data_IF_022054380588
#
_entry.id   IF_022054380588
#
_cell.length_a   1.000
_cell.length_b   1.000
_cell.length_c   1.000
_cell.angle_alpha   90.00
_cell.angle_beta   90.00
_cell.angle_gamma   90.00
#
_symmetry.space_group_name_H-M   'P 1'
#
loop_
_entity.id
_entity.type
_entity.pdbx_description
1 polymer ?
#
# COMPACT_ATOMS: atom_id res chain seq x y z
N UNK A 1 -1.43 4.03 33.99
CA UNK A 1 -0.13 4.07 33.03
C UNK A 1 0.30 5.31 32.67
N UNK A 2 1.05 6.14 32.64
CA UNK A 2 1.63 7.49 32.15
C UNK A 2 1.96 7.39 30.58
N UNK A 3 1.20 8.09 29.70
CA UNK A 3 1.49 7.65 28.45
C UNK A 3 2.38 9.26 28.14
N UNK A 4 3.55 8.90 26.99
CA UNK A 4 4.54 9.95 26.83
C UNK A 4 5.07 10.43 25.40
N UNK A 5 5.35 11.52 24.89
CA UNK A 5 5.35 11.68 23.22
C UNK A 5 5.78 11.48 23.38
N UNK A 6 7.11 10.88 23.60
CA UNK A 6 8.76 10.53 23.50
C UNK A 6 9.35 9.91 24.54
N UNK A 7 10.39 8.68 24.26
CA UNK A 7 11.15 7.66 25.22
C UNK A 7 11.91 8.69 26.31
N UNK A 8 11.88 8.46 27.46
CA UNK A 8 12.81 9.30 28.60
C UNK A 8 14.04 8.83 28.05
N UNK A 9 14.54 7.74 27.54
CA UNK A 9 15.80 6.22 27.60
C UNK A 9 16.27 7.16 26.11
N UNK A 10 17.39 7.10 25.93
CA UNK A 10 18.35 7.32 25.05
C UNK A 10 18.30 5.85 24.45
N UNK A 11 18.81 5.35 23.21
CA UNK A 11 19.05 4.22 22.76
C UNK A 11 20.26 3.94 21.84
N UNK A 12 21.17 3.02 22.30
CA UNK A 12 22.99 3.01 21.87
C UNK A 12 22.94 3.06 20.36
N UNK A 13 22.12 3.17 19.74
CA UNK A 13 22.04 2.91 18.40
C UNK A 13 20.61 3.75 17.45
N UNK A 14 20.29 4.31 18.67
CA UNK A 14 19.12 4.94 18.33
C UNK A 14 17.75 4.16 17.47
N UNK A 15 16.76 5.10 16.99
CA UNK A 15 15.41 3.86 16.74
C UNK A 15 15.33 2.99 15.99
N UNK A 16 16.80 2.72 15.27
CA UNK A 16 16.94 1.62 14.44
C UNK A 16 16.89 -0.08 15.04
N UNK A 17 17.14 0.45 16.66
CA UNK A 17 17.44 -0.78 17.61
C UNK A 17 16.04 -1.36 17.68
N UNK A 18 14.66 -0.63 17.62
CA UNK A 18 13.34 -0.67 17.59
C UNK A 18 12.85 -1.40 15.86
N UNK A 19 13.73 -0.97 15.26
CA UNK A 19 13.19 -1.90 14.10
C UNK A 19 13.90 -2.80 13.85
N UNK A 20 14.85 -3.41 14.25
CA UNK A 20 15.94 -4.62 14.07
C UNK A 20 14.97 -5.56 15.09
N UNK A 21 14.38 -5.29 15.94
CA UNK A 21 13.93 -5.84 16.85
C UNK A 21 12.58 -6.52 16.37
N UNK A 22 11.83 -5.90 15.82
CA UNK A 22 10.95 -5.61 14.55
C UNK A 22 10.94 -6.80 13.50
N UNK A 23 12.05 -6.56 12.73
CA UNK A 23 12.45 -7.61 11.98
C UNK A 23 12.73 -8.99 12.57
N UNK A 24 13.18 -9.13 13.41
CA UNK A 24 13.79 -10.35 14.76
C UNK A 24 11.50 -10.96 14.88
N UNK A 25 11.41 -10.49 15.22
CA UNK A 25 9.69 -10.69 15.43
C UNK A 25 8.71 -11.25 14.05
N UNK A 26 9.00 -10.83 12.90
CA UNK A 26 8.51 -11.20 11.81
C UNK A 26 9.27 -12.21 11.29
N UNK A 27 10.50 -12.43 11.49
CA UNK A 27 11.19 -13.38 10.68
C UNK A 27 11.12 -14.88 11.74
N UNK A 28 10.50 -14.75 13.06
CA UNK A 28 10.09 -15.77 13.63
C UNK A 28 8.50 -16.38 13.94
N UNK A 29 7.63 -15.27 13.32
CA UNK A 29 6.16 -15.60 13.83
C UNK A 29 5.07 -15.09 13.10
N UNK A 30 5.90 -14.22 11.53
CA UNK A 30 4.63 -13.53 10.77
C UNK A 30 4.57 -14.44 9.23
N UNK A 31 5.56 -15.40 9.44
CA UNK A 31 5.67 -16.55 8.18
C UNK A 31 5.93 -15.62 6.63
N UNK A 32 4.78 -15.98 5.49
CA UNK A 32 5.01 -14.96 4.38
C UNK A 32 4.32 -13.56 4.74
N UNK A 33 3.64 -12.91 5.52
CA UNK A 33 2.93 -11.88 6.04
C UNK A 33 4.22 -11.06 6.40
N UNK A 34 4.98 -11.69 6.90
CA UNK A 34 6.51 -10.23 6.52
C UNK A 34 6.89 -9.80 5.45
N UNK A 35 6.88 -10.34 4.26
CA UNK A 35 6.74 -9.13 3.26
C UNK A 35 5.80 -8.29 3.03
N UNK A 36 4.71 -8.05 3.76
CA UNK A 36 4.53 -6.66 3.74
C UNK A 36 4.93 -5.48 4.80
N UNK A 37 5.25 -5.98 5.79
CA UNK A 37 6.19 -5.04 6.47
C UNK A 37 7.82 -5.02 6.20
N UNK A 38 7.92 -5.30 5.26
CA UNK A 38 9.23 -5.42 4.91
C UNK A 38 9.18 -4.07 2.98
N UNK A 39 8.18 -4.41 2.36
CA UNK A 39 7.30 -3.45 1.66
C UNK A 39 7.07 -2.25 2.13
N UNK A 40 6.31 -2.22 3.22
CA UNK A 40 6.00 -0.99 3.87
C UNK A 40 7.03 0.24 4.66
N UNK A 41 8.28 -1.17 5.41
CA UNK A 41 9.21 -0.52 6.11
C UNK A 41 10.93 -0.73 5.04
N UNK A 42 10.92 0.47 4.79
CA UNK A 42 12.09 -0.01 3.76
C UNK A 42 13.35 0.11 4.77
N UNK A 43 13.38 0.59 6.09
CA UNK A 43 14.84 0.84 6.96
C UNK A 43 14.99 -1.29 7.17
N UNK A 44 13.33 -1.56 7.57
CA UNK A 44 13.45 -3.30 7.99
C UNK A 44 14.09 -3.70 6.78
N UNK A 45 13.24 -3.66 5.56
CA UNK A 45 13.64 -4.41 4.78
C UNK A 45 15.28 -4.38 4.56
N UNK A 46 16.07 -3.16 4.69
CA UNK A 46 17.44 -3.06 4.27
C UNK A 46 18.23 -4.11 5.45
N UNK A 47 17.69 -4.05 6.78
CA UNK A 47 17.93 -4.50 8.03
C UNK A 47 17.65 -6.26 7.80
N UNK A 48 17.10 -6.88 7.19
CA UNK A 48 16.48 -8.01 6.55
C UNK A 48 16.97 -8.70 5.07
N UNK A 49 17.65 -7.93 4.12
CA UNK A 49 18.59 -7.92 3.01
C UNK A 49 20.25 -7.98 3.53
N UNK A 50 20.49 -7.12 4.48
CA UNK A 50 22.06 -6.76 5.19
C UNK A 50 21.90 -8.51 6.51
N UNK A 51 20.72 -8.67 7.20
CA UNK A 51 20.97 -10.13 7.66
C UNK A 51 21.48 -9.24 9.31
N UNK A 52 21.41 -8.09 9.40
CA UNK A 52 21.76 -7.38 10.60
C UNK A 52 20.87 -7.55 11.86
N UNK A 53 19.93 -7.93 11.54
CA UNK A 53 18.71 -8.67 13.22
C UNK A 53 19.69 -9.78 13.66
N UNK A 54 20.54 -10.08 13.72
CA UNK A 54 20.97 -11.48 13.88
C UNK A 54 20.60 -12.73 14.26
N UNK A 55 20.97 -13.47 14.89
CA UNK A 55 20.53 -15.01 15.09
C UNK A 55 18.87 -15.22 15.65
N UNK A 56 18.26 -15.77 14.73
CA UNK A 56 16.88 -16.03 15.45
C UNK A 56 16.82 -17.54 15.92
N UNK A 57 17.78 -18.44 15.71
CA UNK A 57 17.98 -20.10 15.69
C UNK A 57 16.53 -20.60 17.09
N UNK A 58 17.52 -19.98 17.95
CA UNK A 58 16.79 -20.79 19.48
C UNK A 58 14.96 -20.53 19.25
N UNK A 59 15.27 -19.08 18.77
CA UNK A 59 13.37 -18.87 18.65
C UNK A 59 12.33 -19.31 18.00
N UNK A 60 13.07 -19.73 16.70
CA UNK A 60 12.73 -20.67 15.34
C UNK A 60 12.07 -22.22 16.24
N UNK A 61 13.35 -22.44 16.69
CA UNK A 61 13.62 -23.89 17.46
C UNK A 61 12.48 -24.21 18.71
N UNK A 62 12.04 -22.78 19.38
CA UNK A 62 11.22 -22.83 20.52
C UNK A 62 10.02 -23.07 19.63
N UNK A 63 9.43 -22.09 19.09
CA UNK A 63 8.39 -22.68 18.00
C UNK A 63 7.87 -23.55 17.16
N UNK A 64 8.61 -24.33 17.20
CA UNK A 64 8.57 -25.50 16.82
C UNK A 64 8.61 -26.32 17.71
N UNK A 65 8.99 -26.28 18.61
CA UNK A 65 9.22 -27.73 20.25
C UNK A 65 7.69 -27.36 20.52
N UNK A 66 6.76 -25.69 20.75
CA UNK A 66 5.60 -25.79 20.90
C UNK A 66 4.68 -26.00 20.73
N UNK A 67 5.26 -26.50 19.10
CA UNK A 67 4.16 -26.75 18.08
C UNK A 67 3.30 -25.86 17.88
N UNK A 68 3.85 -24.28 17.93
CA UNK A 68 2.89 -23.09 17.37
C UNK A 68 1.98 -23.41 16.21
N UNK A 69 1.00 -22.54 16.40
CA UNK A 69 -0.21 -22.08 14.80
C UNK A 69 0.89 -21.35 14.15
N UNK A 70 0.31 -21.04 12.61
CA UNK A 70 0.87 -20.15 11.88
C UNK A 70 0.48 -19.02 11.77
N UNK A 71 0.83 -17.69 11.26
CA UNK A 71 0.17 -16.62 11.37
C UNK A 71 -0.98 -16.69 10.53
N UNK A 72 -1.32 -17.76 9.52
CA UNK A 72 -2.70 -17.79 8.98
C UNK A 72 -3.79 -17.73 9.95
N UNK A 73 -3.51 -18.94 10.87
CA UNK A 73 -4.23 -18.86 12.35
C UNK A 73 -4.53 -17.77 13.21
N UNK A 74 -3.32 -17.37 13.15
CA UNK A 74 -3.86 -16.09 13.86
C UNK A 74 -4.90 -15.04 13.54
N UNK A 75 -4.07 -14.51 12.07
CA UNK A 75 -5.02 -13.55 11.83
C UNK A 75 -6.72 -14.52 11.53
N UNK A 76 -6.86 -15.37 11.30
CA UNK A 76 -8.02 -16.06 10.96
C UNK A 76 -8.99 -16.27 12.29
N UNK A 77 -8.39 -16.52 13.16
CA UNK A 77 -9.11 -17.05 14.64
C UNK A 77 -8.52 -16.14 16.05
N UNK A 78 -7.49 -15.23 15.51
CA UNK A 78 -7.32 -14.38 16.54
C UNK A 78 -7.87 -12.87 16.52
N UNK A 79 -7.69 -12.60 15.14
CA UNK A 79 -7.94 -11.05 14.88
C UNK A 79 -8.49 -11.47 13.50
N UNK A 80 -9.40 -11.52 13.23
CA UNK A 80 -10.26 -11.97 11.89
C UNK A 80 -10.68 -10.25 11.45
N UNK A 81 -11.02 -9.61 12.00
CA UNK A 81 -11.53 -8.37 11.74
C UNK A 81 -10.66 -7.31 10.88
N UNK A 82 -9.48 -7.65 11.00
CA UNK A 82 -7.68 -6.67 10.47
C UNK A 82 -7.94 -7.30 9.14
N UNK A 83 -7.11 -5.28 8.89
CA UNK A 83 -7.17 -5.81 7.08
C UNK A 83 -5.79 -6.47 7.21
N UNK A 84 -5.89 -7.36 5.86
CA UNK A 84 -4.42 -8.06 5.68
C UNK A 84 -4.57 -7.62 4.12
N UNK A 85 -3.31 -6.72 3.76
CA UNK A 85 -2.87 -6.25 2.35
C UNK A 85 -2.35 -8.02 1.33
N UNK A 86 -2.88 -7.32 0.28
CA UNK A 86 -1.97 -8.68 -0.77
C UNK A 86 -0.34 -9.18 -0.36
N UNK A 87 -0.15 -10.75 0.14
CA UNK A 87 1.31 -10.66 0.39
C UNK A 87 2.06 -10.32 -0.66
N UNK A 88 1.68 -10.66 -2.00
CA UNK A 88 2.42 -10.68 -3.03
C UNK A 88 1.15 -9.86 -4.19
N UNK A 89 1.44 -8.65 -3.97
CA UNK A 89 0.55 -7.62 -4.90
C UNK A 89 1.49 -7.77 -6.76
N UNK A 90 -0.13 -7.86 -7.43
CA UNK A 90 0.92 -8.08 -9.00
C UNK A 90 1.94 -6.84 -9.22
N UNK A 91 1.35 -5.45 -8.62
CA UNK A 91 2.22 -4.26 -8.76
C UNK A 91 2.34 -3.60 -7.91
N UNK A 92 3.51 -2.98 -7.27
CA UNK A 92 3.41 -1.75 -6.42
C UNK A 92 4.00 -1.05 -6.74
N UNK A 93 4.74 0.53 -5.81
CA UNK A 93 5.62 1.46 -6.08
C UNK A 93 4.85 2.70 -5.68
N UNK A 94 5.23 3.70 -6.78
CA UNK A 94 4.60 4.55 -6.95
C UNK A 94 3.87 5.19 -8.33
N UNK A 95 2.84 5.44 -8.41
CA UNK A 95 2.54 5.43 -9.69
C UNK A 95 2.52 6.77 -10.46
N UNK A 96 3.37 7.09 -11.65
CA UNK A 96 3.47 7.65 -12.14
C UNK A 96 2.76 7.84 -13.57
N UNK A 97 2.98 9.07 -14.00
CA UNK A 97 2.10 9.58 -15.30
C UNK A 97 3.28 10.37 -15.99
N UNK A 98 3.56 9.35 -17.06
CA UNK A 98 4.82 10.30 -17.96
C UNK A 98 4.81 11.47 -18.82
N UNK A 99 3.69 11.33 -18.89
CA UNK A 99 3.02 13.04 -19.88
C UNK A 99 3.07 14.61 -18.40
N UNK A 100 2.60 14.29 -17.48
CA UNK A 100 2.65 15.26 -16.46
C UNK A 100 4.19 15.13 -15.76
N UNK A 101 4.85 14.05 -15.72
CA UNK A 101 6.22 13.85 -15.01
C UNK A 101 5.99 14.03 -13.63
N UNK A 102 4.90 13.09 -12.57
CA UNK A 102 3.74 13.77 -11.77
C UNK A 102 3.29 12.11 -11.48
N UNK A 103 3.28 12.30 -10.06
CA UNK A 103 3.02 10.73 -9.08
C UNK A 103 1.48 11.20 -8.43
N UNK A 104 1.02 9.51 -8.42
CA UNK A 104 -0.35 9.96 -8.03
C UNK A 104 -0.08 10.25 -6.77
N UNK A 105 -0.78 11.23 -5.48
CA UNK A 105 -1.07 11.08 -4.52
C UNK A 105 -1.90 11.90 -4.30
N UNK A 106 -2.14 12.15 -2.93
CA UNK A 106 -3.59 12.17 -1.66
C UNK A 106 -3.51 13.78 -1.41
N UNK A 107 -4.85 14.63 -1.86
CA UNK A 107 -4.43 15.82 -1.72
C UNK A 107 -4.41 16.05 -0.23
N UNK A 108 -3.26 16.44 0.43
CA UNK A 108 -3.44 16.31 2.33
C UNK A 108 -4.27 18.18 2.87
N UNK A 109 -5.34 17.52 2.45
CA UNK A 109 -6.33 18.60 3.28
C UNK A 109 -6.61 17.78 4.86
N UNK A 110 -6.74 16.78 5.05
CA UNK A 110 -6.70 16.43 6.11
C UNK A 110 -5.48 15.29 7.32
N UNK A 111 -5.57 15.82 8.49
CA UNK A 111 -4.30 15.18 8.80
C UNK A 111 -4.37 13.49 9.61
N UNK A 112 -5.26 12.95 8.83
CA UNK A 112 -6.27 11.47 8.67
C UNK A 112 -6.34 10.82 7.64
N UNK A 113 -6.42 9.43 7.71
CA UNK A 113 -6.67 9.46 6.37
C UNK A 113 -8.57 8.52 6.77
N UNK A 114 -9.33 9.16 5.39
CA UNK A 114 -10.54 9.30 5.38
C UNK A 114 -11.16 9.24 3.86
N UNK A 115 -12.61 8.39 3.99
CA UNK A 115 -12.87 7.89 2.27
C UNK A 115 -13.23 9.60 2.25
N UNK A 116 -13.25 9.70 0.35
CA UNK A 116 -13.90 11.19 -0.07
C UNK A 116 -12.81 11.65 -0.55
N UNK A 117 -11.06 11.24 0.00
CA UNK A 117 -9.74 12.30 -0.44
C UNK A 117 -9.66 11.88 -1.73
N UNK A 118 -9.62 13.23 -2.19
CA UNK A 118 -9.25 13.60 -3.37
C UNK A 118 -8.02 13.46 -4.23
N UNK A 119 -7.67 12.59 -4.69
CA UNK A 119 -6.24 12.38 -5.67
C UNK A 119 -5.63 13.10 -6.53
N UNK A 120 -4.21 13.57 -6.68
CA UNK A 120 -3.69 14.57 -7.06
C UNK A 120 -2.69 14.01 -8.13
N UNK A 121 -2.34 14.89 -8.72
CA UNK A 121 -0.78 14.67 -9.38
C UNK A 121 -0.01 15.54 -9.07
N UNK A 122 1.28 15.15 -8.29
CA UNK A 122 2.51 16.20 -7.46
C UNK A 122 3.62 15.29 -7.96
N UNK A 123 4.59 16.57 -8.43
CA UNK A 123 5.91 15.87 -8.31
C UNK A 123 7.10 15.60 -6.94
N UNK A 124 6.49 15.30 -6.08
CA UNK A 124 7.34 15.57 -4.88
C UNK A 124 7.63 14.20 -4.48
N UNK A 125 8.59 14.24 -3.40
CA UNK A 125 9.81 13.56 -3.26
C UNK A 125 8.92 12.31 -2.44
N UNK A 126 7.96 12.78 -1.59
CA UNK A 126 7.21 11.67 -0.83
C UNK A 126 6.02 11.39 -1.24
N UNK A 127 5.36 11.21 -2.76
CA UNK A 127 4.20 10.47 -2.89
C UNK A 127 4.26 9.44 -2.73
N UNK A 128 2.60 9.31 -2.55
CA UNK A 128 2.24 7.99 -1.78
C UNK A 128 2.35 6.61 -2.53
N UNK A 129 2.63 5.23 -1.85
CA UNK A 129 2.70 4.42 -2.44
C UNK A 129 1.23 3.68 -2.72
N UNK A 130 1.20 2.90 -3.63
CA UNK A 130 -0.01 1.88 -3.62
C UNK A 130 0.60 0.48 -4.51
N UNK A 131 -0.46 -0.05 -4.37
CA UNK A 131 -0.57 -1.37 -4.50
C UNK A 131 -1.73 -2.44 -5.68
N UNK A 132 -1.28 -2.54 -6.60
CA UNK A 132 -2.18 -2.77 -7.61
C UNK A 132 -2.45 -4.34 -7.34
N UNK A 133 -4.24 -5.35 -7.09
CA UNK A 133 -3.77 -5.84 -6.46
C UNK A 133 -4.47 -7.56 -7.31
N UNK A 134 -4.30 -8.87 -7.18
CA UNK A 134 -5.07 -9.68 -7.76
C UNK A 134 -6.60 -9.50 -8.11
N UNK A 135 -7.14 -8.82 -7.12
CA UNK A 135 -8.77 -8.18 -7.60
C UNK A 135 -9.06 -6.88 -8.89
N UNK A 136 -7.93 -6.56 -9.36
CA UNK A 136 -7.80 -5.14 -10.03
C UNK A 136 -7.57 -3.63 -9.41
N UNK A 137 -7.79 -3.88 -7.79
CA UNK A 137 -8.01 -2.89 -7.40
C UNK A 137 -6.70 -1.87 -7.06
N UNK A 138 -6.64 -0.61 -7.48
CA UNK A 138 -5.30 -0.04 -6.78
C UNK A 138 -5.56 0.55 -5.29
N UNK A 139 -4.94 0.15 -4.41
CA UNK A 139 -5.06 0.85 -2.97
C UNK A 139 -3.87 1.09 -2.31
N UNK A 140 -4.46 2.35 -1.41
CA UNK A 140 -3.14 2.78 -0.77
C UNK A 140 -2.45 1.89 0.29
N UNK A 141 -1.27 1.76 -0.32
CA UNK A 141 0.40 0.67 0.53
C UNK A 141 0.75 1.63 1.63
N UNK A 142 -0.32 1.59 2.86
CA UNK A 142 -0.39 1.69 4.34
C UNK A 142 -0.62 1.05 5.60
N UNK A 143 -1.11 0.07 4.90
CA UNK A 143 -2.19 -0.70 5.87
C UNK A 143 -3.41 -0.42 6.01
N UNK A 144 -3.77 0.61 5.33
CA UNK A 144 -5.28 1.33 5.22
C UNK A 144 -5.99 1.17 4.13
N UNK A 145 -7.48 0.30 4.47
CA UNK A 145 -8.16 0.09 3.65
C UNK A 145 -8.92 0.86 2.51
N UNK A 146 -7.99 1.72 2.11
CA UNK A 146 -8.31 2.60 0.86
C UNK A 146 -7.88 2.38 -0.84
N UNK A 147 -8.89 2.42 -1.66
CA UNK A 147 -9.20 2.25 -2.81
C UNK A 147 -9.71 3.00 -3.20
N UNK A 148 -8.58 3.31 -4.60
CA UNK A 148 -9.01 4.62 -6.00
C UNK A 148 -10.11 4.12 -6.15
N UNK A 149 -11.10 5.05 -6.64
CA UNK A 149 -12.75 4.98 -6.40
C UNK A 149 -12.84 5.93 -7.92
N UNK A 150 -13.91 5.79 -8.66
CA UNK A 150 -14.78 6.09 -9.89
C UNK A 150 -15.31 6.92 -9.70
N UNK A 151 -14.81 8.02 -9.81
CA UNK A 151 -16.92 8.77 -9.90
C UNK A 151 -17.17 9.61 -11.26
N UNK A 152 -17.81 8.60 -12.05
CA UNK A 152 -18.30 8.93 -13.60
C UNK A 152 -18.92 9.95 -13.55
N UNK A 153 -19.99 10.06 -12.88
CA UNK A 153 -21.11 11.40 -12.39
C UNK A 153 -20.49 12.86 -11.80
N UNK A 154 -19.56 12.85 -11.55
CA UNK A 154 -18.76 14.18 -11.18
C UNK A 154 -17.64 14.15 -12.27
N UNK A 155 -16.78 13.18 -12.98
CA UNK A 155 -15.93 13.30 -13.49
C UNK A 155 -14.74 13.08 -12.51
N UNK A 156 -14.76 12.23 -11.61
CA UNK A 156 -13.20 12.73 -10.25
C UNK A 156 -13.12 11.57 -9.80
N UNK A 157 -11.65 11.07 -9.92
CA UNK A 157 -11.32 9.99 -8.44
C UNK A 157 -10.79 10.79 -7.30
N UNK A 158 -11.18 9.83 -6.58
CA UNK A 158 -11.53 9.98 -4.99
C UNK A 158 -10.74 8.55 -4.28
N UNK A 159 -10.48 8.81 -3.27
CA UNK A 159 -10.07 7.10 -2.32
C UNK A 159 -11.28 7.19 -1.41
N UNK A 160 -11.95 5.98 -1.51
CA UNK A 160 -12.54 5.53 -1.12
C UNK A 160 -12.58 3.93 -0.37
N UNK A 161 -13.25 3.59 1.02
CA UNK A 161 -13.13 2.40 2.03
C UNK A 161 -13.23 1.19 0.78
N UNK A 162 -12.25 0.37 0.45
CA UNK A 162 -12.44 -0.83 -0.22
C UNK A 162 -13.40 -1.85 0.21
N UNK A 163 -14.11 -2.07 -0.87
CA UNK A 163 -15.08 -3.24 -0.95
C UNK A 163 -14.78 -4.67 0.14
N UNK A 164 -15.17 -5.59 1.10
CA UNK A 164 -14.51 -6.28 0.98
C UNK A 164 -15.04 -7.87 0.50
N UNK A 165 -15.61 -7.88 -0.44
CA UNK A 165 -15.94 -8.67 -1.19
C UNK A 165 -14.55 -9.74 -2.31
N UNK A 166 -15.07 -10.56 -2.64
CA UNK A 166 -13.86 -11.49 -3.47
C UNK A 166 -13.55 -10.68 -4.71
N UNK A 167 -14.69 -9.77 -5.49
CA UNK A 167 -14.34 -8.85 -6.78
C UNK A 167 -14.31 -7.35 -6.18
N UNK A 168 -13.67 -6.93 -6.56
CA UNK A 168 -13.66 -4.87 -6.90
C UNK A 168 -14.97 -4.56 -7.01
N UNK A 169 -15.13 -3.99 -6.84
CA UNK A 169 -16.70 -3.34 -6.95
C UNK A 169 -16.46 -2.11 -8.05
N UNK A 170 -17.47 -2.15 -8.84
CA UNK A 170 -17.41 -1.57 -10.45
C UNK A 170 -16.64 -0.30 -10.49
N UNK A 171 -16.72 0.65 -9.79
CA UNK A 171 -15.82 1.68 -9.47
C UNK A 171 -14.71 1.71 -8.97
N UNK A 172 -14.37 0.55 -8.37
CA UNK A 172 -12.64 0.26 -8.06
C UNK A 172 -12.34 -0.69 -8.49
N UNK A 173 -12.47 -1.36 -9.61
CA UNK A 173 -11.97 -2.01 -10.88
C UNK A 173 -11.37 -1.09 -11.41
N UNK A 174 -10.18 -1.51 -11.81
CA UNK A 174 -8.89 -0.32 -12.89
C UNK A 174 -8.30 -1.74 -13.71
N UNK A 175 -7.66 -1.45 -15.03
CA UNK A 175 -7.36 -2.15 -15.72
C UNK A 175 -6.47 -1.40 -16.45
N UNK A 176 -5.38 -1.99 -16.03
CA UNK A 176 -3.84 -1.74 -17.15
C UNK A 176 -4.04 -1.84 -18.20
N UNK A 177 -4.28 -1.01 -19.50
CA UNK A 177 -4.31 -1.84 -20.67
C UNK A 177 -2.73 -1.68 -21.44
N UNK A 178 -2.50 -2.26 -22.94
CA UNK A 178 -1.42 -2.25 -23.43
C UNK A 178 -0.70 -1.07 -23.84
N UNK A 179 -1.64 0.35 -24.00
CA UNK A 179 -0.92 1.36 -24.34
C UNK A 179 -0.91 2.65 -22.92
N UNK A 180 -0.49 1.25 -21.41
CA UNK A 180 -0.63 2.25 -20.47
C UNK A 180 -1.49 3.06 -19.46
N UNK A 181 -2.70 3.26 -20.29
CA UNK A 181 -4.14 3.62 -19.69
C UNK A 181 -3.75 2.80 -18.43
N UNK A 182 -4.69 3.71 -17.41
CA UNK A 182 -5.72 2.92 -16.06
C UNK A 182 -6.91 3.07 -16.62
N UNK A 183 -8.22 2.69 -17.21
CA UNK A 183 -9.18 2.47 -17.56
C UNK A 183 -10.13 1.95 -16.78
N UNK A 184 -11.08 2.17 -16.04
CA UNK A 184 -12.49 1.66 -15.24
C UNK A 184 -13.20 1.06 -15.76
N UNK A 185 -12.99 0.01 -15.86
CA UNK A 185 -14.08 -0.74 -16.64
C UNK A 185 -15.84 -0.77 -17.24
N UNK A 186 -16.53 -0.08 -15.77
CA UNK A 186 -17.75 -0.11 -15.56
C UNK A 186 -18.20 1.53 -16.34
N UNK A 187 -17.24 2.41 -16.46
CA UNK A 187 -17.65 3.72 -16.69
C UNK A 187 -17.06 3.57 -18.27
N UNK A 188 -15.97 2.99 -18.82
CA UNK A 188 -15.29 3.29 -19.94
C UNK A 188 -14.67 4.36 -19.93
N UNK A 189 -13.82 4.59 -18.75
CA UNK A 189 -13.35 6.03 -18.93
C UNK A 189 -11.51 6.20 -18.53
N UNK A 190 -10.83 6.42 -18.65
CA UNK A 190 -9.46 6.35 -18.08
C UNK A 190 -8.97 7.59 -17.24
N UNK A 191 -8.08 7.31 -16.62
CA UNK A 191 -7.63 8.28 -15.27
C UNK A 191 -6.42 9.02 -16.01
N UNK A 192 -6.84 10.15 -15.77
CA UNK A 192 -6.02 11.68 -16.69
C UNK A 192 -5.58 12.30 -15.74
N UNK A 193 -4.42 12.74 -15.92
CA UNK A 193 -4.02 14.16 -15.08
C UNK A 193 -3.96 15.13 -16.25
N UNK A 194 -4.50 16.13 -14.82
CA UNK A 194 -5.63 17.34 -15.74
C UNK A 194 -4.85 18.37 -14.75
N UNK A 195 -4.64 19.93 -14.78
CA UNK A 195 -4.37 20.68 -14.34
C UNK A 195 -3.85 20.38 -12.58
N UNK A 196 -3.06 19.56 -12.49
CA UNK A 196 -2.46 18.98 -11.27
C UNK A 196 -3.42 18.17 -10.30
N UNK A 197 -4.51 17.84 -10.89
CA UNK A 197 -5.33 16.92 -10.72
C UNK A 197 -5.65 15.65 -11.39
N UNK A 198 -6.35 14.57 -10.65
CA UNK A 198 -6.90 13.32 -11.57
C UNK A 198 -7.89 13.20 -11.57
N UNK A 199 -8.48 12.87 -12.73
CA UNK A 199 -9.82 13.23 -13.63
C UNK A 199 -9.94 11.45 -13.79
N UNK A 200 -11.64 11.84 -14.47
CA UNK A 200 -11.68 10.75 -15.43
C UNK A 200 -12.38 10.92 -17.01
N UNK A 201 -11.76 10.66 -17.83
CA UNK A 201 -12.06 11.34 -19.06
C UNK A 201 -11.87 9.95 -20.03
N UNK A 202 -12.52 10.58 -21.40
CA UNK A 202 -12.76 9.31 -22.65
C UNK A 202 -11.27 8.93 -22.85
N UNK A 203 -10.93 7.44 -22.93
CA UNK A 203 -10.15 6.63 -23.24
C UNK A 203 -9.59 6.99 -24.59
N UNK A 204 -8.57 7.79 -24.56
CA UNK A 204 -7.56 8.33 -25.83
C UNK A 204 -5.92 8.06 -25.51
N UNK A 205 -5.43 7.08 -26.23
CA UNK A 205 -4.44 6.03 -26.51
C UNK A 205 -3.01 6.74 -26.48
N UNK A 206 -3.25 8.42 -27.35
CA UNK A 206 -2.36 8.71 -28.27
C UNK A 206 -1.88 9.95 -27.09
N UNK A 207 -2.87 10.30 -25.88
CA UNK A 207 -3.07 11.36 -24.69
C UNK A 207 -1.96 10.82 -23.77
N UNK A 208 -0.52 11.60 -23.41
CA UNK A 208 0.15 11.20 -22.59
C UNK A 208 -0.44 11.56 -20.89
N UNK A 209 -1.00 12.44 -21.05
CA UNK A 209 -1.26 12.81 -19.93
C UNK A 209 -2.71 11.39 -19.13
N UNK A 210 -2.84 10.19 -19.78
CA UNK A 210 -3.15 8.73 -19.51
C UNK A 210 -2.38 8.11 -19.33
N UNK A 211 -1.58 8.30 -19.49
CA UNK A 211 -0.51 7.00 -19.13
C UNK A 211 0.05 6.81 -18.15
N UNK A 212 -0.03 6.05 -17.42
CA UNK A 212 0.43 5.84 -16.08
C UNK A 212 1.16 4.35 -15.73
N UNK A 213 2.29 4.15 -15.25
CA UNK A 213 2.81 3.28 -14.63
C UNK A 213 3.64 2.89 -13.17
N UNK A 214 3.80 1.92 -12.95
CA UNK A 214 4.41 1.88 -11.45
C UNK A 214 5.81 1.69 -12.06
N UNK A 215 6.47 2.52 -10.89
CA UNK A 215 8.22 2.79 -10.51
C UNK A 215 8.35 2.16 -9.22
#
# INVERSE_FOLDING_TARGET
HIFRKKSPHTFPNGSSVITRNLVRLAEVWMDDYKEIFYRLNRVAASIFKMNSFGDVSERRQLREKLRCKNFSWYLNSVYPETYVPDIRPTMYGQLENSGWQCQLDVKKTKKHWEPGQMVTCNNRIEAQYYEYTSKQEIRLSFGIKLCLHADPGKASVCLEWCHPKEKAAPEQAWIFTETNQVMNPSSGKCLAAAGGNVILTSCKSAEDSQKWAFI
#
